data_IF_243580016306
#
_entry.id   IF_243580016306
#
_cell.length_a   1.000
_cell.length_b   1.000
_cell.length_c   1.000
_cell.angle_alpha   90.00
_cell.angle_beta   90.00
_cell.angle_gamma   90.00
#
_symmetry.space_group_name_H-M   'P 1'
#
loop_
_entity.id
_entity.type
_entity.pdbx_description
1 polymer ?
#
# COMPACT_ATOMS: atom_id res chain seq x y z
N UNK A 1 6.67 -14.12 -6.40
CA UNK A 1 7.67 -12.97 -7.32
C UNK A 1 8.41 -12.31 -7.01
N UNK A 2 9.68 -11.88 -7.40
CA UNK A 2 10.40 -11.25 -7.62
C UNK A 2 10.02 -9.77 -7.55
N UNK A 3 9.82 -8.79 -6.40
CA UNK A 3 9.58 -7.72 -6.63
C UNK A 3 10.66 -6.73 -6.77
N UNK A 4 10.98 -6.12 -7.87
CA UNK A 4 12.03 -4.96 -8.23
C UNK A 4 11.63 -3.38 -7.04
N UNK A 5 11.88 -3.52 -6.09
CA UNK A 5 11.42 -2.24 -5.05
C UNK A 5 12.45 -1.23 -5.53
N UNK A 6 13.24 -1.00 -6.04
CA UNK A 6 14.26 0.45 -6.68
C UNK A 6 13.09 1.01 -8.12
N UNK A 7 12.53 -0.06 -8.82
CA UNK A 7 11.89 0.28 -9.80
C UNK A 7 10.39 0.72 -9.58
N UNK A 8 10.01 0.81 -8.20
CA UNK A 8 8.60 1.15 -8.07
C UNK A 8 8.68 2.44 -7.66
N UNK A 9 7.55 3.25 -8.28
CA UNK A 9 7.55 4.75 -7.92
C UNK A 9 6.93 5.43 -6.99
N UNK A 10 6.94 6.18 -6.09
CA UNK A 10 5.99 7.07 -5.09
C UNK A 10 4.85 7.05 -5.71
N UNK A 11 3.84 6.50 -4.47
CA UNK A 11 2.94 6.94 -4.75
C UNK A 11 2.39 8.40 -4.69
N UNK A 12 1.61 9.34 -5.31
CA UNK A 12 1.49 10.28 -5.66
C UNK A 12 -0.23 10.18 -4.48
N UNK A 13 -0.03 11.17 -3.63
CA UNK A 13 -1.13 11.35 -2.85
C UNK A 13 -1.70 12.99 -2.36
N UNK A 14 -2.87 13.24 -2.74
CA UNK A 14 -3.42 14.28 -2.23
C UNK A 14 -4.19 14.21 -0.98
N UNK A 15 -3.94 15.41 -0.24
CA UNK A 15 -4.48 15.34 1.18
C UNK A 15 -5.53 14.37 1.35
N UNK A 16 -6.85 14.54 1.11
CA UNK A 16 -7.72 13.70 1.35
C UNK A 16 -7.81 12.16 0.86
N UNK A 17 -6.68 11.81 -0.07
CA UNK A 17 -6.42 10.45 -0.58
C UNK A 17 -6.35 9.73 0.41
N UNK A 18 -5.29 10.48 1.06
CA UNK A 18 -4.40 9.91 2.68
C UNK A 18 -5.51 9.74 3.46
N UNK A 19 -6.80 10.46 3.34
CA UNK A 19 -7.36 10.04 4.63
C UNK A 19 -8.10 8.88 4.20
N UNK A 20 -8.50 8.36 3.33
CA UNK A 20 -9.20 7.39 2.54
C UNK A 20 -8.27 6.25 2.50
N UNK A 21 -6.67 6.88 2.41
CA UNK A 21 -5.75 5.20 2.97
C UNK A 21 -5.39 5.05 3.90
N UNK A 22 -5.64 5.74 4.81
CA UNK A 22 -5.76 5.49 6.49
C UNK A 22 -6.76 4.47 6.68
N UNK A 23 -7.94 4.01 6.33
CA UNK A 23 -8.87 4.19 6.45
C UNK A 23 -8.61 2.62 5.81
N UNK A 24 -8.19 2.66 4.59
CA UNK A 24 -7.41 1.22 4.29
C UNK A 24 -6.68 0.30 4.60
N UNK A 25 -5.43 1.28 5.19
CA UNK A 25 -4.31 0.55 5.96
C UNK A 25 -5.00 0.07 7.44
N UNK A 26 -5.97 0.84 8.03
CA UNK A 26 -6.45 0.34 9.16
C UNK A 26 -6.08 1.04 10.49
N UNK A 27 -4.76 1.97 10.19
CA UNK A 27 -3.77 3.10 10.61
C UNK A 27 -4.29 4.42 10.95
N UNK A 28 -4.82 5.61 11.88
CA UNK A 28 -5.07 6.51 12.14
C UNK A 28 -3.47 7.12 11.64
N UNK A 29 -3.87 8.53 10.84
CA UNK A 29 -3.12 9.35 10.75
C UNK A 29 -2.89 10.29 11.03
N UNK A 30 -2.26 11.09 12.10
CA UNK A 30 -2.43 12.36 11.83
C UNK A 30 -1.78 13.24 11.43
N UNK A 31 -2.13 14.65 11.81
CA UNK A 31 -1.91 15.52 10.87
C UNK A 31 -0.14 16.28 10.26
N UNK A 32 0.68 15.10 10.98
CA UNK A 32 2.59 15.78 11.16
C UNK A 32 2.61 14.77 10.35
N UNK A 33 1.86 13.13 10.55
CA UNK A 33 2.39 12.07 9.89
C UNK A 33 1.61 11.88 8.01
N UNK A 34 0.40 12.97 7.67
CA UNK A 34 -0.08 13.20 6.76
C UNK A 34 1.37 14.68 6.14
N UNK A 35 1.25 15.85 6.48
CA UNK A 35 2.53 16.41 5.97
C UNK A 35 3.89 15.59 6.07
N UNK A 36 4.32 14.51 6.87
CA UNK A 36 5.60 14.22 6.21
C UNK A 36 5.44 13.28 4.93
N UNK A 37 4.28 12.63 5.26
CA UNK A 37 3.70 11.40 3.76
C UNK A 37 4.06 12.78 2.73
N UNK A 38 3.27 13.22 2.79
CA UNK A 38 3.15 14.48 1.22
C UNK A 38 4.58 14.98 0.80
N UNK A 39 5.34 15.28 1.98
CA UNK A 39 6.58 16.52 1.87
C UNK A 39 7.68 15.46 1.24
N UNK A 40 7.67 14.09 1.89
CA UNK A 40 9.04 13.11 1.81
C UNK A 40 8.87 11.69 0.60
N UNK A 41 9.14 11.70 -0.44
CA UNK A 41 9.51 10.88 -1.43
C UNK A 41 9.44 9.43 -0.68
N UNK A 42 10.16 9.39 -0.03
CA UNK A 42 10.62 8.12 0.87
C UNK A 42 9.27 7.06 1.58
N UNK A 43 8.63 7.99 1.59
CA UNK A 43 7.19 7.75 2.48
C UNK A 43 6.47 7.10 2.05
N UNK A 44 6.24 7.89 0.67
CA UNK A 44 5.20 7.37 -0.85
C UNK A 44 5.50 6.24 -1.44
N UNK A 45 7.07 6.07 -0.93
CA UNK A 45 7.86 4.84 -1.85
C UNK A 45 7.72 3.71 -1.25
N UNK A 46 7.85 3.70 0.74
CA UNK A 46 7.29 2.87 1.18
C UNK A 46 6.13 2.19 1.35
N UNK A 47 4.87 3.03 1.30
CA UNK A 47 3.47 3.04 0.88
C UNK A 47 3.16 1.75 -0.40
N UNK A 48 3.54 2.52 -1.62
CA UNK A 48 3.70 1.67 -2.47
C UNK A 48 3.93 0.27 -2.71
N UNK A 49 4.94 -0.06 -2.06
CA UNK A 49 5.90 -1.35 -1.54
C UNK A 49 4.93 -2.04 -0.87
N UNK A 50 4.50 -1.50 0.41
CA UNK A 50 3.47 -2.37 1.31
C UNK A 50 2.46 -2.65 0.43
N UNK A 51 1.34 -1.36 -0.44
CA UNK A 51 0.14 -1.90 -1.20
C UNK A 51 0.52 -2.99 -2.21
N UNK A 52 1.65 -2.90 -2.61
CA UNK A 52 1.81 -4.08 -3.77
C UNK A 52 2.30 -5.09 -3.11
N UNK A 53 2.94 -5.19 -2.04
CA UNK A 53 3.03 -6.70 -1.26
C UNK A 53 1.77 -6.97 -0.55
N UNK A 54 0.64 -6.69 -0.30
CA UNK A 54 -0.75 -6.84 0.15
C UNK A 54 -1.63 -7.33 -0.89
N UNK A 55 -1.35 -6.87 -1.74
CA UNK A 55 -1.97 -7.01 -3.65
C UNK A 55 -1.92 -8.63 -3.88
N UNK A 56 -0.20 -8.92 -3.41
CA UNK A 56 0.17 -10.40 -3.62
C UNK A 56 -0.03 -10.97 -3.10
N UNK A 57 -0.39 -10.80 -1.89
CA UNK A 57 -1.03 -11.46 -0.65
C UNK A 57 -1.98 -11.88 -1.03
N UNK A 58 -3.19 -11.23 -1.21
CA UNK A 58 -4.60 -10.98 -1.13
C UNK A 58 -4.27 -12.17 -2.38
N UNK A 59 -4.10 -11.96 -3.74
CA UNK A 59 -4.08 -13.00 -4.83
C UNK A 59 -3.61 -14.44 -4.83
N UNK A 60 -2.44 -14.38 -3.99
CA UNK A 60 -2.37 -16.04 -3.89
C UNK A 60 -2.88 -16.32 -2.83
N UNK A 61 -3.70 -15.86 -1.71
CA UNK A 61 -4.53 -16.32 -0.80
C UNK A 61 -6.02 -16.50 -1.70
N UNK A 62 -6.68 -15.45 -2.59
CA UNK A 62 -7.92 -16.04 -3.28
C UNK A 62 -6.95 -17.46 -4.67
N UNK A 63 -6.03 -17.47 -4.58
CA UNK A 63 -5.82 -18.65 -6.08
C UNK A 63 -5.73 -20.22 -4.96
N UNK A 64 -5.72 -20.00 -3.98
CA UNK A 64 -4.84 -21.06 -2.86
C UNK A 64 -6.74 -21.55 -2.46
N UNK A 65 -7.34 -20.29 -2.50
CA UNK A 65 -9.18 -20.55 -2.29
C UNK A 65 -9.83 -21.50 -3.60
N UNK A 66 -9.32 -21.58 -4.59
CA UNK A 66 -9.91 -22.00 -5.80
C UNK A 66 -9.84 -23.68 -6.17
N UNK A 67 -9.18 -24.84 -5.16
CA UNK A 67 -9.23 -26.05 -4.79
C UNK A 67 -9.73 -26.57 -3.94
N UNK A 68 -11.18 -26.82 -3.74
CA UNK A 68 -11.64 -28.02 -2.78
C UNK A 68 -13.48 -27.69 -3.35
N UNK A 69 -13.98 -28.06 -4.19
CA UNK A 69 -15.35 -28.61 -4.36
C UNK A 69 -15.14 -29.92 -5.17
N UNK A 70 -15.29 -31.02 -5.06
CA UNK A 70 -15.42 -32.29 -4.94
C UNK A 70 -16.57 -32.77 -4.07
#
# INVERSE_FOLDING_TARGET
>A
MVINYLKIKPLDFTESELDEYSKYIGLPLYNEDKEAILKYNSFRKALAIIKKLKFNSLENVSSNNSYNYE
#
